data_IF_061619218015
#
_entry.id   IF_061619218015
#
_cell.length_a   1.000
_cell.length_b   1.000
_cell.length_c   1.000
_cell.angle_alpha   90.00
_cell.angle_beta   90.00
_cell.angle_gamma   90.00
#
_symmetry.space_group_name_H-M   'P 1'
#
loop_
_entity.id
_entity.type
_entity.pdbx_description
1 polymer ?
#
# COMPACT_ATOMS: atom_id res chain seq x y z
N UNK A 1 -8.52 8.88 -9.41
CA UNK A 1 -8.54 9.23 -11.30
C UNK A 1 -9.73 8.01 -11.59
N UNK A 2 -10.89 7.93 -12.35
CA UNK A 2 -12.03 7.04 -12.86
C UNK A 2 -12.30 7.31 -14.31
N UNK A 3 -12.16 6.16 -14.70
CA UNK A 3 -12.54 6.12 -15.75
C UNK A 3 -13.79 5.09 -15.93
N UNK A 4 -15.30 6.14 -16.52
CA UNK A 4 -16.36 5.45 -16.20
C UNK A 4 -16.80 5.59 -18.03
N UNK A 5 -17.62 4.16 -18.18
CA UNK A 5 -18.51 4.07 -19.11
C UNK A 5 -20.04 3.54 -19.15
N UNK A 6 -21.21 4.23 -19.01
CA UNK A 6 -22.26 3.96 -18.27
C UNK A 6 -21.81 3.44 -17.01
N UNK A 7 -22.42 2.34 -16.60
CA UNK A 7 -22.37 1.20 -15.07
C UNK A 7 -21.10 1.03 -15.20
N UNK A 8 -20.55 0.82 -15.83
CA UNK A 8 -19.10 -0.08 -15.44
C UNK A 8 -17.87 1.41 -15.31
N UNK A 9 -17.17 1.19 -13.99
CA UNK A 9 -16.01 2.01 -13.72
C UNK A 9 -14.52 1.33 -13.83
N UNK A 10 -13.59 1.88 -13.70
CA UNK A 10 -12.64 1.06 -13.18
C UNK A 10 -11.88 3.03 -12.22
N UNK A 11 -11.53 2.63 -10.79
CA UNK A 11 -11.51 4.03 -10.21
C UNK A 11 -9.73 3.45 -10.12
N UNK A 12 -8.79 4.50 -9.92
CA UNK A 12 -7.21 4.51 -8.69
C UNK A 12 -7.87 5.29 -8.06
N UNK A 13 -7.57 4.45 -6.48
CA UNK A 13 -7.81 5.34 -5.10
C UNK A 13 -6.42 5.54 -5.08
N UNK A 14 -5.93 6.66 -5.11
CA UNK A 14 -4.56 6.92 -4.38
C UNK A 14 -4.44 6.85 -2.92
N UNK A 15 -3.29 6.43 -2.44
CA UNK A 15 -3.14 5.94 -1.14
C UNK A 15 -3.82 5.36 -0.11
N UNK A 16 -4.05 4.17 -1.24
CA UNK A 16 -4.75 2.88 -0.48
C UNK A 16 -4.31 1.48 -1.06
N UNK A 17 -3.94 0.71 -0.26
CA UNK A 17 -3.70 -0.44 -0.49
C UNK A 17 -4.85 -1.64 -0.66
N UNK A 18 -4.80 -2.59 -0.56
CA UNK A 18 -5.75 -3.89 -0.61
C UNK A 18 -6.85 -3.74 -0.11
N UNK A 19 -6.90 -3.37 1.31
CA UNK A 19 -7.98 -2.74 1.71
C UNK A 19 -8.44 -1.24 2.08
N UNK A 20 -9.00 -1.07 0.69
CA UNK A 20 -9.14 0.55 0.40
C UNK A 20 -10.01 1.37 1.28
N UNK A 21 -11.05 0.63 2.20
CA UNK A 21 -11.95 1.31 3.20
C UNK A 21 -11.14 1.83 4.58
N UNK A 22 -9.64 1.01 4.66
CA UNK A 22 -8.86 1.10 6.00
C UNK A 22 -7.78 2.38 5.46
N UNK A 23 -7.30 2.84 4.39
CA UNK A 23 -6.38 3.72 4.10
C UNK A 23 -7.14 4.83 4.05
N UNK A 24 -8.49 4.57 3.17
CA UNK A 24 -9.37 5.88 2.22
C UNK A 24 -11.06 5.77 2.79
N UNK A 25 -11.56 6.17 4.19
CA UNK A 25 -12.63 5.27 4.54
C UNK A 25 -13.46 6.36 4.23
N UNK A 26 -13.44 7.43 3.60
CA UNK A 26 -14.56 8.47 3.35
C UNK A 26 -14.66 8.44 1.91
N UNK A 27 -13.18 8.31 0.97
CA UNK A 27 -13.35 8.60 -0.37
C UNK A 27 -14.26 6.81 -0.55
N UNK A 28 -13.78 5.53 0.15
CA UNK A 28 -14.80 4.35 -0.36
C UNK A 28 -16.16 4.33 0.06
N UNK A 29 -16.82 4.95 1.22
CA UNK A 29 -17.99 5.01 1.47
C UNK A 29 -18.67 6.09 0.09
N UNK A 30 -17.85 7.08 -0.38
CA UNK A 30 -18.57 8.01 -1.88
C UNK A 30 -18.45 6.93 -2.68
N UNK A 31 -17.87 6.19 -3.33
CA UNK A 31 -17.73 5.52 -4.15
C UNK A 31 -18.68 4.28 -4.03
N UNK A 32 -19.20 4.07 -2.78
CA UNK A 32 -20.41 3.16 -2.29
C UNK A 32 -21.18 3.29 -2.90
N UNK A 33 -21.65 4.39 -2.06
CA UNK A 33 -23.09 5.08 -1.84
C UNK A 33 -23.16 6.17 -3.47
N UNK A 34 -22.01 6.04 -4.60
CA UNK A 34 -22.64 6.64 -5.75
C UNK A 34 -22.72 5.53 -6.45
N UNK A 35 -21.94 4.34 -5.81
CA UNK A 35 -22.74 2.55 -7.19
C UNK A 35 -23.46 2.55 -6.53
N UNK A 36 -24.03 2.06 -5.59
CA UNK A 36 -25.35 2.52 -5.03
C UNK A 36 -26.50 2.89 -5.66
N UNK A 37 -25.99 4.16 -5.31
CA UNK A 37 -27.01 5.32 -6.09
C UNK A 37 -27.57 5.59 -7.53
N UNK A 38 -26.47 4.87 -8.53
CA UNK A 38 -26.89 5.01 -9.77
C UNK A 38 -26.05 6.58 -10.30
N UNK A 39 -25.00 6.79 -9.71
CA UNK A 39 -24.55 8.21 -9.75
C UNK A 39 -22.61 7.92 -10.41
N UNK A 40 -22.71 8.99 -11.15
CA UNK A 40 -20.93 8.99 -11.43
C UNK A 40 -19.81 8.82 -10.36
N UNK A 41 -19.50 8.02 -10.40
CA UNK A 41 -18.03 7.36 -9.61
C UNK A 41 -17.25 9.01 -9.06
N UNK A 42 -16.92 9.50 -10.25
CA UNK A 42 -15.88 10.64 -9.85
C UNK A 42 -16.36 11.24 -9.03
N UNK A 43 -17.49 12.02 -9.39
CA UNK A 43 -17.62 13.30 -8.63
C UNK A 43 -19.46 13.31 -7.99
N UNK A 44 -20.41 11.59 -8.35
CA UNK A 44 -21.77 11.85 -7.60
C UNK A 44 -22.44 12.81 -7.98
N UNK A 45 -22.32 13.72 -9.17
CA UNK A 45 -23.36 14.36 -9.11
C UNK A 45 -24.38 14.18 -10.57
N UNK A 46 -23.73 13.31 -11.34
CA UNK A 46 -24.31 13.01 -13.13
C UNK A 46 -25.41 11.67 -12.09
N UNK A 47 -26.23 11.73 -12.90
CA UNK A 47 -26.99 10.26 -12.62
C UNK A 47 -26.35 9.22 -13.75
N UNK A 48 -25.95 7.79 -13.85
CA UNK A 48 -25.22 6.85 -14.90
C UNK A 48 -26.57 6.61 -15.89
N UNK A 49 -25.83 6.94 -17.33
CA UNK A 49 -26.77 6.28 -18.11
C UNK A 49 -25.97 5.74 -19.47
N UNK A 50 -26.47 5.58 -20.70
CA UNK A 50 -25.98 4.83 -21.13
C UNK A 50 -24.48 5.79 -21.77
N UNK A 51 -24.62 7.22 -21.98
CA UNK A 51 -23.72 7.79 -22.96
C UNK A 51 -23.04 8.32 -21.60
N UNK A 52 -22.64 7.85 -20.40
CA UNK A 52 -22.18 8.64 -19.41
C UNK A 52 -21.07 8.22 -19.98
N UNK A 53 -19.75 9.25 -20.40
CA UNK A 53 -18.45 9.21 -20.19
C UNK A 53 -17.61 10.12 -19.82
N UNK A 54 -16.63 9.60 -19.08
CA UNK A 54 -15.46 10.09 -17.96
C UNK A 54 -14.17 11.11 -19.28
N UNK A 55 -14.38 11.92 -18.98
CA UNK A 55 -13.05 12.40 -19.99
C UNK A 55 -11.66 12.49 -18.97
N UNK A 56 -10.27 12.11 -19.62
CA UNK A 56 -9.28 12.73 -18.51
C UNK A 56 -7.77 12.19 -19.55
N UNK A 57 -6.44 12.14 -18.85
CA UNK A 57 -5.59 11.72 -19.15
C UNK A 57 -5.92 10.04 -19.85
N UNK A 58 -4.55 9.76 -20.40
CA UNK A 58 -4.39 7.77 -21.08
C UNK A 58 -3.90 7.21 -19.41
N UNK A 59 -3.23 7.86 -18.72
CA UNK A 59 -2.71 7.14 -17.97
C UNK A 59 -2.65 8.17 -16.10
N UNK A 60 -2.11 7.61 -14.99
CA UNK A 60 -2.03 8.08 -13.72
C UNK A 60 -0.69 8.41 -13.30
N UNK A 61 0.16 7.53 -14.48
CA UNK A 61 1.64 7.53 -14.08
C UNK A 61 2.21 8.53 -13.28
N UNK A 62 2.58 9.90 -14.03
CA UNK A 62 2.67 11.42 -12.87
C UNK A 62 2.08 11.42 -11.50
N UNK A 63 0.86 10.64 -11.53
CA UNK A 63 1.13 11.01 -10.20
C UNK A 63 1.78 10.07 -9.14
N UNK A 64 2.52 10.18 -8.47
CA UNK A 64 3.42 9.64 -7.76
C UNK A 64 3.31 10.64 -6.33
N UNK A 65 3.82 9.50 -5.32
CA UNK A 65 3.85 10.32 -3.49
C UNK A 65 5.37 9.96 -3.25
N UNK A 66 5.66 10.72 -1.97
CA UNK A 66 7.17 10.79 -1.83
C UNK A 66 7.07 9.55 -0.74
N UNK A 67 7.71 8.78 -0.95
CA UNK A 67 7.67 7.48 -0.13
C UNK A 67 8.20 7.90 0.99
N UNK A 68 7.39 7.38 2.37
CA UNK A 68 7.80 7.64 4.13
C UNK A 68 9.61 6.93 3.79
N UNK A 69 10.37 7.59 4.65
CA UNK A 69 11.50 6.66 4.72
C UNK A 69 11.41 5.26 5.45
N UNK A 70 11.91 4.28 5.09
CA UNK A 70 11.93 2.94 5.26
C UNK A 70 12.35 2.83 6.88
N UNK A 71 11.75 2.56 7.50
CA UNK A 71 12.60 2.05 9.28
C UNK A 71 13.53 1.13 8.73
N UNK A 72 14.47 1.56 9.81
CA UNK A 72 15.64 0.73 9.90
C UNK A 72 15.38 -1.01 10.06
N UNK A 73 15.83 -2.33 8.71
CA UNK A 73 14.65 -3.32 9.30
C UNK A 73 16.02 -4.03 10.36
N UNK A 74 14.61 -5.11 10.90
CA UNK A 74 15.18 -5.62 12.43
C UNK A 74 14.75 -7.08 12.06
N UNK A 75 15.85 -7.96 12.01
CA UNK A 75 15.76 -9.49 11.79
C UNK A 75 14.73 -9.50 13.54
N UNK A 76 13.67 -10.27 12.69
CA UNK A 76 12.54 -10.84 13.26
C UNK A 76 12.71 -12.67 13.36
N UNK A 77 13.16 -12.83 14.40
CA UNK A 77 13.55 -14.60 14.46
C UNK A 77 12.40 -15.84 14.04
N UNK A 78 10.94 -15.24 14.04
CA UNK A 78 10.18 -16.17 13.25
C UNK A 78 9.82 -16.25 11.87
N UNK A 79 10.49 -14.73 11.39
CA UNK A 79 10.52 -15.04 9.80
C UNK A 79 11.82 -14.70 9.54
N UNK A 80 12.51 -15.86 9.28
CA UNK A 80 13.98 -15.67 8.68
C UNK A 80 14.53 -14.91 7.70
N UNK A 81 13.54 -14.62 6.65
CA UNK A 81 13.51 -13.66 5.70
C UNK A 81 13.80 -12.23 5.56
N UNK A 82 13.50 -11.63 6.93
CA UNK A 82 13.46 -10.20 8.06
C UNK A 82 15.21 -10.15 8.09
N UNK A 83 16.16 -11.26 8.05
CA UNK A 83 17.43 -11.37 8.78
C UNK A 83 18.20 -11.13 7.59
N UNK A 84 19.18 -10.28 7.81
CA UNK A 84 20.80 -10.08 6.55
C UNK A 84 20.96 -12.01 6.98
N UNK A 85 21.82 -12.99 6.22
CA UNK A 85 22.43 -13.60 6.31
C UNK A 85 23.01 -14.13 7.47
N UNK A 86 24.50 -12.67 7.57
CA UNK A 86 25.34 -12.58 8.51
C UNK A 86 24.47 -12.77 10.12
N UNK A 87 23.62 -11.98 10.44
CA UNK A 87 23.11 -11.62 11.54
C UNK A 87 22.28 -13.17 11.85
N UNK A 88 21.48 -14.17 10.82
CA UNK A 88 20.81 -15.01 11.08
C UNK A 88 21.61 -16.34 11.21
N UNK A 89 23.01 -15.95 10.62
CA UNK A 89 24.08 -17.07 11.04
C UNK A 89 24.46 -17.03 12.67
N UNK A 90 24.10 -16.42 13.32
CA UNK A 90 24.15 -15.93 14.80
C UNK A 90 23.17 -16.48 15.23
N UNK A 91 22.30 -15.92 15.00
CA UNK A 91 20.37 -16.46 15.94
C UNK A 91 21.20 -18.15 15.82
N UNK A 92 21.44 -18.70 14.77
CA UNK A 92 21.61 -20.13 14.20
C UNK A 92 22.36 -20.69 15.63
N UNK A 93 23.78 -19.90 15.76
CA UNK A 93 24.50 -20.02 16.53
C UNK A 93 24.01 -19.78 18.21
N UNK A 94 23.10 -19.25 18.22
CA UNK A 94 22.73 -18.87 19.84
C UNK A 94 23.63 -17.89 20.09
N UNK A 95 24.09 -16.98 19.28
CA UNK A 95 24.69 -15.77 19.98
C UNK A 95 24.59 -14.51 20.07
N UNK A 96 23.32 -14.39 19.82
CA UNK A 96 22.28 -13.55 20.13
C UNK A 96 21.33 -13.30 21.29
N UNK A 97 20.92 -12.17 21.74
CA UNK A 97 20.23 -11.43 22.53
C UNK A 97 18.58 -11.54 21.68
N UNK A 98 18.28 -11.98 22.22
CA UNK A 98 16.38 -12.21 21.34
C UNK A 98 15.18 -11.54 22.70
N UNK A 99 14.78 -10.89 22.18
CA UNK A 99 13.68 -9.60 22.76
C UNK A 99 12.85 -9.52 22.31
N UNK A 100 11.42 -9.79 22.20
CA UNK A 100 9.71 -9.56 21.78
C UNK A 100 9.87 -10.39 20.43
N UNK A 101 11.02 -11.64 19.83
CA UNK A 101 11.00 -12.45 19.04
C UNK A 101 12.08 -11.27 18.10
N UNK A 102 12.83 -10.66 18.37
CA UNK A 102 13.75 -9.52 17.63
C UNK A 102 15.22 -9.99 18.00
N UNK A 103 15.93 -10.01 17.07
CA UNK A 103 17.27 -9.51 17.66
C UNK A 103 17.60 -8.61 18.24
N UNK A 104 18.33 -7.83 19.43
CA UNK A 104 18.81 -7.02 20.00
C UNK A 104 19.90 -6.85 19.94
N UNK A 105 20.51 -5.69 20.52
CA UNK A 105 22.10 -5.40 20.30
C UNK A 105 23.32 -6.04 19.68
N UNK A 106 22.80 -6.40 18.39
CA UNK A 106 23.81 -7.40 17.31
C UNK A 106 25.00 -6.39 16.95
N UNK A 107 24.92 -4.97 17.39
CA UNK A 107 25.41 -3.94 17.21
C UNK A 107 26.22 -3.93 15.34
N UNK A 108 25.09 -4.43 15.12
CA UNK A 108 25.08 -4.72 13.41
C UNK A 108 25.18 -3.25 12.72
N UNK A 109 26.19 -1.99 12.41
CA UNK A 109 25.82 -0.72 12.02
C UNK A 109 25.18 -0.97 10.48
N UNK A 110 25.09 -2.14 9.85
CA UNK A 110 24.11 -2.49 8.70
C UNK A 110 23.06 -2.78 9.02
N UNK A 111 22.40 -2.15 9.84
CA UNK A 111 20.33 -2.07 9.80
C UNK A 111 20.32 -1.66 8.50
N UNK A 112 20.82 -1.84 7.46
CA UNK A 112 20.86 -1.21 6.08
C UNK A 112 20.50 -2.42 5.17
N UNK A 113 19.65 -2.23 4.32
CA UNK A 113 18.98 -2.82 3.20
C UNK A 113 20.75 -2.68 2.07
N UNK A 114 20.82 -4.31 1.99
CA UNK A 114 21.74 -4.06 0.44
C UNK A 114 21.10 -3.70 -0.13
N UNK A 115 22.00 -3.01 -1.07
CA UNK A 115 21.21 -2.01 -2.19
C UNK A 115 20.53 -3.28 -3.09
N UNK A 116 19.24 -2.71 -3.59
CA UNK A 116 18.41 -3.35 -4.58
C UNK A 116 19.17 -2.28 -5.75
#
# INVERSE_FOLDING_TARGET
>A
MTRQLGNYSFTRVFQAGHEVPMYQPAAAYDIFMRATFNRDIPTGLLPVGDELATAGPPDTWHIKNVPPQPPRPKCYVLDPETCTPHVWAKVVAGDVEVKDYFVVGDGDPDGGMGEL
#
